data_IF_020336906965
#
_entry.id   IF_020336906965
#
_cell.length_a   1.000
_cell.length_b   1.000
_cell.length_c   1.000
_cell.angle_alpha   90.00
_cell.angle_beta   90.00
_cell.angle_gamma   90.00
#
_symmetry.space_group_name_H-M   'P 1'
#
loop_
_entity.id
_entity.type
_entity.pdbx_description
1 polymer ?
#
# COMPACT_ATOMS: atom_id res chain seq x y z
N UNK A 1 -21.63 -25.39 -12.08
CA UNK A 1 -20.61 -24.68 -11.98
C UNK A 1 -20.72 -23.55 -11.03
N UNK A 2 -20.54 -23.03 -9.79
CA UNK A 2 -21.24 -21.48 -9.40
C UNK A 2 -20.37 -20.86 -9.38
N UNK A 3 -20.90 -19.58 -9.97
CA UNK A 3 -20.14 -18.51 -10.14
C UNK A 3 -20.17 -17.63 -8.63
N UNK A 4 -18.57 -16.84 -8.82
CA UNK A 4 -17.75 -16.56 -7.49
C UNK A 4 -18.96 -15.34 -6.48
N UNK A 5 -19.88 -14.73 -7.39
CA UNK A 5 -20.95 -14.05 -6.24
C UNK A 5 -21.87 -15.03 -5.84
N UNK A 6 -22.13 -16.27 -6.59
CA UNK A 6 -22.74 -17.18 -5.33
C UNK A 6 -22.20 -18.01 -4.36
N UNK A 7 -21.13 -17.74 -4.26
CA UNK A 7 -20.15 -18.14 -3.69
C UNK A 7 -19.93 -17.59 -2.25
N UNK A 8 -20.02 -16.51 -2.59
CA UNK A 8 -19.65 -15.20 -1.59
C UNK A 8 -21.23 -14.98 -0.79
N UNK A 9 -22.26 -14.76 -1.77
CA UNK A 9 -23.54 -14.75 -0.99
C UNK A 9 -23.98 -15.80 0.13
N UNK A 10 -23.34 -17.07 -0.65
CA UNK A 10 -23.74 -18.65 0.62
C UNK A 10 -22.73 -18.09 1.84
N UNK A 11 -21.44 -17.29 1.44
CA UNK A 11 -20.74 -17.57 2.40
C UNK A 11 -21.21 -16.19 3.60
N UNK A 12 -21.70 -15.43 3.04
CA UNK A 12 -22.18 -14.08 3.89
C UNK A 12 -22.98 -14.77 4.66
N UNK A 13 -24.71 -15.91 4.13
CA UNK A 13 -25.74 -16.11 4.86
C UNK A 13 -25.10 -16.80 5.66
N UNK A 14 -24.05 -17.75 5.68
CA UNK A 14 -23.49 -18.54 6.16
C UNK A 14 -22.88 -17.97 7.72
N UNK A 15 -22.40 -17.04 7.92
CA UNK A 15 -21.94 -16.10 9.04
C UNK A 15 -22.88 -15.48 9.40
N UNK A 16 -23.81 -14.71 9.01
CA UNK A 16 -25.10 -14.31 9.58
C UNK A 16 -25.73 -15.26 10.16
N UNK A 17 -25.91 -16.18 9.82
CA UNK A 17 -26.99 -17.34 10.66
C UNK A 17 -26.06 -18.37 11.95
N UNK A 18 -25.16 -17.52 11.96
CA UNK A 18 -24.04 -18.43 12.58
C UNK A 18 -23.64 -19.33 12.89
N UNK A 19 -23.24 -20.15 11.53
CA UNK A 19 -22.53 -21.07 11.05
C UNK A 19 -23.48 -22.07 10.99
N UNK A 20 -24.72 -21.95 10.99
CA UNK A 20 -25.66 -23.11 10.52
C UNK A 20 -25.84 -23.67 9.01
N UNK A 21 -24.82 -24.51 8.47
CA UNK A 21 -24.71 -25.46 7.22
C UNK A 21 -26.42 -25.41 6.67
N UNK A 22 -27.04 -26.18 7.65
CA UNK A 22 -28.32 -26.89 6.84
C UNK A 22 -29.28 -25.47 6.86
N UNK A 23 -28.97 -24.34 7.41
CA UNK A 23 -29.87 -23.23 7.32
C UNK A 23 -29.47 -22.37 6.25
N UNK A 24 -28.37 -22.26 5.52
CA UNK A 24 -27.77 -21.64 4.46
C UNK A 24 -28.38 -22.57 3.45
N UNK A 25 -27.95 -23.65 3.53
CA UNK A 25 -28.40 -24.61 2.58
C UNK A 25 -30.19 -25.21 2.17
N UNK A 26 -31.34 -24.94 3.43
CA UNK A 26 -32.21 -24.70 2.95
C UNK A 26 -32.94 -23.32 2.71
N UNK A 27 -31.99 -22.36 2.75
CA UNK A 27 -32.71 -20.54 2.20
C UNK A 27 -32.00 -20.40 1.39
N UNK A 28 -30.94 -21.17 0.55
CA UNK A 28 -30.87 -20.79 -0.68
C UNK A 28 -30.76 -22.20 -1.78
N UNK A 29 -30.89 -23.09 -1.31
CA UNK A 29 -31.21 -24.21 -2.14
C UNK A 29 -30.47 -24.86 -2.89
N UNK A 30 -28.83 -24.29 -2.80
CA UNK A 30 -27.71 -24.42 -3.82
C UNK A 30 -26.91 -24.50 -1.90
N UNK A 31 -25.94 -24.31 -2.34
CA UNK A 31 -24.71 -25.45 -2.29
C UNK A 31 -24.39 -26.65 -1.46
N UNK A 32 -23.65 -28.19 -2.09
CA UNK A 32 -23.67 -28.67 -1.05
C UNK A 32 -22.79 -28.63 0.41
N UNK A 33 -22.92 -29.28 1.27
CA UNK A 33 -22.08 -28.72 2.85
C UNK A 33 -20.74 -28.76 2.64
N UNK A 34 -19.98 -29.54 1.56
CA UNK A 34 -18.72 -29.59 1.58
C UNK A 34 -18.34 -28.49 0.76
N UNK A 35 -19.13 -27.84 -0.48
CA UNK A 35 -18.65 -26.66 -1.12
C UNK A 35 -19.00 -25.71 -0.80
N UNK A 36 -19.86 -25.30 0.89
CA UNK A 36 -19.81 -24.06 1.40
C UNK A 36 -18.45 -24.26 2.85
N UNK A 37 -18.73 -25.26 3.11
CA UNK A 37 -16.68 -25.72 3.94
C UNK A 37 -15.40 -25.20 2.93
N UNK A 38 -15.66 -25.03 2.38
CA UNK A 38 -14.54 -24.92 1.09
C UNK A 38 -14.64 -23.42 0.31
N UNK A 39 -15.58 -22.64 0.39
CA UNK A 39 -15.63 -21.74 0.44
C UNK A 39 -16.02 -20.95 1.33
N UNK A 40 -15.56 -21.11 2.95
CA UNK A 40 -15.88 -20.65 3.90
C UNK A 40 -14.41 -20.67 4.49
N UNK A 41 -13.51 -21.63 3.89
CA UNK A 41 -11.73 -21.57 4.13
C UNK A 41 -11.10 -20.41 3.05
N UNK A 42 -11.89 -20.53 2.21
CA UNK A 42 -11.16 -19.50 1.15
C UNK A 42 -11.62 -18.37 1.40
N UNK A 43 -12.65 -18.09 1.74
CA UNK A 43 -13.44 -16.50 2.14
C UNK A 43 -12.49 -16.30 3.20
N UNK A 44 -12.00 -17.03 4.41
CA UNK A 44 -11.28 -16.71 5.45
C UNK A 44 -9.85 -16.51 5.10
N UNK A 45 -8.78 -17.69 4.48
CA UNK A 45 -7.95 -17.20 3.75
C UNK A 45 -7.50 -15.96 2.94
N UNK A 46 -8.82 -15.69 2.42
CA UNK A 46 -8.72 -14.36 1.53
C UNK A 46 -8.98 -12.95 1.97
N UNK A 47 -10.28 -13.33 3.63
CA UNK A 47 -9.91 -11.92 4.03
C UNK A 47 -8.79 -12.33 5.27
N UNK A 48 -7.90 -13.22 5.63
CA UNK A 48 -6.86 -12.99 6.29
C UNK A 48 -5.50 -12.36 5.27
N UNK A 49 -5.64 -12.45 3.58
CA UNK A 49 -5.20 -11.95 3.10
C UNK A 49 -5.24 -10.24 2.97
N UNK A 50 -6.56 -10.25 3.39
CA UNK A 50 -6.72 -8.65 2.92
C UNK A 50 -7.04 -8.21 4.60
N UNK A 51 -6.19 -8.62 5.64
CA UNK A 51 -6.10 -8.11 7.22
C UNK A 51 -4.74 -8.38 7.72
N UNK A 52 -4.02 -9.03 6.36
CA UNK A 52 -2.65 -9.01 6.68
C UNK A 52 -2.16 -8.03 5.34
N UNK A 53 -2.15 -6.65 5.20
CA UNK A 53 -0.92 -6.67 4.13
C UNK A 53 0.03 -7.08 4.32
N UNK A 54 0.24 -8.00 3.24
CA UNK A 54 1.92 -8.60 2.85
C UNK A 54 2.48 -6.99 2.70
N UNK A 55 2.74 -6.37 3.81
CA UNK A 55 3.85 -5.21 3.75
C UNK A 55 4.69 -6.21 3.82
N UNK A 56 5.55 -6.70 2.38
CA UNK A 56 6.76 -6.84 2.60
C UNK A 56 8.14 -6.06 3.43
N UNK A 57 8.33 -6.41 4.09
CA UNK A 57 9.14 -5.58 5.05
C UNK A 57 9.96 -3.87 4.24
N UNK A 58 9.49 -3.15 4.43
CA UNK A 58 10.04 -2.49 3.73
C UNK A 58 11.66 -2.21 3.76
N UNK A 59 12.34 -2.16 2.70
CA UNK A 59 13.52 -2.44 2.48
C UNK A 59 14.74 -1.74 3.30
N UNK A 60 13.50 -0.51 4.42
CA UNK A 60 14.51 0.65 4.67
C UNK A 60 13.53 0.57 5.68
N UNK A 61 13.99 0.99 6.84
CA UNK A 61 13.05 1.21 8.30
C UNK A 61 12.36 2.55 7.98
N UNK A 62 11.12 2.63 8.54
CA UNK A 62 10.65 3.95 8.76
C UNK A 62 11.66 5.08 9.50
N UNK A 63 12.72 4.73 10.68
CA UNK A 63 13.59 6.14 10.91
C UNK A 63 14.89 5.91 10.02
N UNK A 64 14.89 5.50 8.75
CA UNK A 64 15.66 5.81 7.56
C UNK A 64 15.03 6.72 6.94
N UNK A 65 13.69 6.06 6.55
CA UNK A 65 13.49 7.25 5.58
C UNK A 65 12.62 9.21 5.99
N UNK A 66 12.61 9.13 7.64
CA UNK A 66 12.50 10.24 8.07
C UNK A 66 14.24 10.67 8.36
N UNK A 67 15.24 9.91 8.91
CA UNK A 67 16.41 11.12 8.50
C UNK A 67 16.67 11.14 7.50
N UNK A 68 16.09 10.46 6.13
CA UNK A 68 16.16 10.82 4.67
C UNK A 68 15.77 12.24 4.42
N UNK A 69 14.38 12.51 4.92
CA UNK A 69 13.19 13.22 4.28
C UNK A 69 13.87 14.32 5.00
N UNK A 70 14.31 14.34 6.15
CA UNK A 70 14.76 15.68 7.16
C UNK A 70 16.05 16.59 6.72
N UNK A 71 16.99 15.36 6.38
CA UNK A 71 18.57 15.92 5.73
C UNK A 71 18.16 16.55 4.08
N UNK A 72 17.00 15.75 3.62
CA UNK A 72 16.29 16.57 2.13
C UNK A 72 15.81 17.78 2.46
N UNK A 73 15.18 18.32 3.63
CA UNK A 73 14.44 19.09 4.51
C UNK A 73 15.80 20.36 4.13
N UNK A 74 16.62 20.25 5.04
CA UNK A 74 18.07 20.81 5.84
C UNK A 74 18.87 21.48 4.39
N UNK A 75 18.87 20.89 3.14
CA UNK A 75 20.17 21.03 2.38
C UNK A 75 19.59 21.05 0.69
N UNK A 76 18.11 22.14 1.04
CA UNK A 76 17.91 22.63 -0.24
C UNK A 76 17.27 22.06 -1.27
N UNK A 77 16.55 20.65 -0.32
CA UNK A 77 15.87 19.61 -1.56
C UNK A 77 16.83 19.06 -2.81
N UNK A 78 18.15 18.83 -1.93
CA UNK A 78 18.92 18.42 -3.05
C UNK A 78 18.96 16.74 -2.84
N UNK A 79 18.50 15.67 -3.72
CA UNK A 79 18.47 14.45 -3.69
C UNK A 79 20.10 13.76 -3.69
N UNK A 80 20.90 14.93 -4.57
CA UNK A 80 22.50 14.06 -4.59
C UNK A 80 23.26 14.29 -3.39
N UNK A 81 23.03 15.50 -2.40
CA UNK A 81 23.56 15.63 -1.22
C UNK A 81 23.10 14.68 -0.19
N UNK A 82 21.60 14.16 -0.32
CA UNK A 82 21.49 13.54 0.68
C UNK A 82 21.60 11.95 0.29
N UNK A 83 22.11 11.21 -0.79
CA UNK A 83 22.50 10.23 -1.20
C UNK A 83 23.96 10.04 -1.05
N UNK A 84 25.01 11.05 -0.72
CA UNK A 84 26.03 11.30 -0.38
C UNK A 84 26.91 11.22 0.70
N UNK A 85 25.64 11.92 1.69
CA UNK A 85 25.53 11.73 3.38
C UNK A 85 25.22 10.52 3.96
N UNK A 86 23.64 10.07 2.91
CA UNK A 86 23.57 8.82 4.07
C UNK A 86 24.11 7.55 3.32
N UNK A 87 24.64 7.89 2.00
CA UNK A 87 24.88 6.14 1.13
C UNK A 87 24.03 5.43 0.96
N UNK A 88 22.80 6.32 1.42
CA UNK A 88 21.76 5.13 1.29
C UNK A 88 19.80 6.34 1.07
N UNK A 89 18.92 5.85 0.44
CA UNK A 89 18.78 5.22 -0.55
C UNK A 89 18.85 5.39 -1.86
N UNK A 90 18.32 4.46 -2.82
CA UNK A 90 19.18 5.40 -4.33
C UNK A 90 18.05 6.30 -4.74
N UNK A 91 18.54 6.85 -5.74
CA UNK A 91 17.68 7.99 -6.43
C UNK A 91 16.37 8.23 -6.55
N UNK A 92 15.91 6.88 -6.94
CA UNK A 92 14.60 6.39 -7.41
C UNK A 92 13.61 6.75 -5.95
N UNK A 93 14.28 5.58 -5.33
CA UNK A 93 13.31 5.57 -3.51
C UNK A 93 13.19 6.64 -3.14
N UNK A 94 14.28 7.68 -3.00
CA UNK A 94 14.27 8.73 -2.46
C UNK A 94 13.45 9.85 -3.13
N UNK A 95 13.24 9.87 -4.41
CA UNK A 95 12.17 10.89 -5.36
C UNK A 95 11.20 10.47 -4.81
N UNK A 96 10.85 8.83 -4.52
CA UNK A 96 9.56 8.09 -4.25
C UNK A 96 8.75 8.55 -2.48
N UNK A 97 10.01 9.03 -1.75
CA UNK A 97 9.57 9.13 -0.57
C UNK A 97 8.98 10.95 -0.37
N UNK A 98 10.07 11.54 -1.47
CA UNK A 98 10.06 13.13 -1.31
C UNK A 98 8.51 13.05 -1.85
N UNK A 99 8.33 12.57 -2.76
CA UNK A 99 6.78 12.39 -3.47
C UNK A 99 5.82 12.49 -2.28
N UNK A 100 6.03 11.82 -1.60
CA UNK A 100 4.99 11.26 -0.68
C UNK A 100 4.65 11.83 0.53
N UNK A 101 5.81 12.38 0.83
CA UNK A 101 5.78 13.33 1.78
C UNK A 101 6.03 14.58 1.56
N UNK A 102 5.83 15.10 0.62
CA UNK A 102 5.96 16.57 0.28
C UNK A 102 4.80 16.90 -0.94
N UNK A 103 3.72 16.39 -1.06
CA UNK A 103 2.72 16.11 -2.38
C UNK A 103 2.75 17.72 -2.70
N UNK A 104 3.07 18.52 -2.07
CA UNK A 104 2.90 20.43 -2.59
C UNK A 104 3.95 20.36 -3.78
N UNK A 105 5.13 19.93 -3.58
CA UNK A 105 5.72 19.71 -5.43
C UNK A 105 5.08 19.74 -6.09
N UNK A 106 3.88 18.94 -6.19
CA UNK A 106 3.37 18.31 -7.20
C UNK A 106 2.12 19.97 -7.92
N UNK A 107 1.29 20.95 -6.47
CA UNK A 107 1.24 22.15 -7.18
C UNK A 107 2.37 22.62 -7.83
N UNK A 108 3.59 22.64 -7.88
CA UNK A 108 4.15 23.85 -8.74
C UNK A 108 4.72 22.87 -9.72
N UNK A 109 3.83 21.63 -10.31
CA UNK A 109 4.27 21.09 -11.61
C UNK A 109 2.99 21.44 -12.80
N UNK A 110 2.19 22.14 -12.29
CA UNK A 110 1.16 22.61 -12.95
C UNK A 110 1.49 24.33 -13.20
N UNK A 111 2.92 24.95 -13.13
CA UNK A 111 2.78 26.43 -13.58
C UNK A 111 4.00 25.79 -14.85
N UNK A 112 4.34 26.53 -16.33
CA UNK A 112 5.32 25.95 -16.47
C UNK A 112 6.53 26.66 -16.01
N UNK A 113 7.42 25.32 -16.06
CA UNK A 113 8.87 25.67 -15.77
C UNK A 113 8.91 26.59 -15.49
N UNK A 114 9.35 26.86 -14.19
CA UNK A 114 10.77 27.94 -13.44
C UNK A 114 11.89 26.84 -13.10
N UNK A 115 12.47 26.74 -14.26
CA UNK A 115 14.53 26.46 -14.18
C UNK A 115 14.52 27.70 -13.73
N UNK A 116 15.03 27.14 -11.55
CA UNK A 116 15.65 28.04 -10.98
C UNK A 116 16.84 27.34 -10.54
N UNK A 117 17.87 28.28 -11.00
CA UNK A 117 19.02 28.70 -10.32
C UNK A 117 19.52 26.96 -9.69
N UNK A 118 20.50 26.37 -10.34
CA UNK A 118 21.68 25.74 -10.17
C UNK A 118 22.98 27.05 -10.82
N UNK A 119 23.20 27.49 -9.94
CA UNK A 119 24.66 28.44 -10.32
C UNK A 119 24.84 29.78 -9.53
N UNK A 120 25.55 29.44 -8.34
CA UNK A 120 26.18 31.31 -7.93
C UNK A 120 27.11 30.91 -6.42
N UNK A 121 28.04 30.21 -6.51
CA UNK A 121 28.65 30.44 -5.34
C UNK A 121 29.44 31.84 -5.43
N UNK A 122 29.58 33.24 -4.22
CA UNK A 122 30.69 33.79 -4.40
C UNK A 122 31.52 33.28 -3.08
N UNK A 123 32.61 32.72 -3.80
CA UNK A 123 34.32 32.49 -2.32
C UNK A 123 34.05 34.07 -2.17
N UNK A 124 33.79 34.67 -1.05
CA UNK A 124 34.97 35.74 -0.17
C UNK A 124 36.16 34.82 0.55
#
# INVERSE_FOLDING_TARGET
MYSYADRLRAVELYIRLGKRLNGTIRQLGYPTKNALRGWYREYVQHLDLRIQPVSQAPKYSESQKQAALEHYRTHDRCISVTMRVLGYPGRGTLTAWVREAFPETRAFALLPSIKAYCGATPTE
#
